data_IF_451264754291
#
_entry.id   IF_451264754291
#
_cell.length_a   1.000
_cell.length_b   1.000
_cell.length_c   1.000
_cell.angle_alpha   90.00
_cell.angle_beta   90.00
_cell.angle_gamma   90.00
#
_symmetry.space_group_name_H-M   'P 1'
#
loop_
_entity.id
_entity.type
_entity.pdbx_description
1 polymer ?
#
# COMPACT_ATOMS: atom_id res chain seq x y z
N UNK A 1 -39.12 13.33 52.71
CA UNK A 1 -38.40 11.57 53.46
C UNK A 1 -37.55 10.91 51.85
N UNK A 2 -36.13 10.63 51.99
CA UNK A 2 -35.82 9.80 51.79
C UNK A 2 -35.07 9.96 50.03
N UNK A 3 -34.21 10.49 49.14
CA UNK A 3 -32.56 9.93 49.77
C UNK A 3 -32.10 9.84 48.38
N UNK A 4 -30.54 10.20 48.31
CA UNK A 4 -29.64 10.54 47.45
C UNK A 4 -29.61 9.70 46.70
N UNK A 5 -29.29 9.46 45.30
CA UNK A 5 -28.01 8.39 44.91
C UNK A 5 -27.38 9.33 43.74
N UNK A 6 -25.93 9.92 43.97
CA UNK A 6 -24.87 10.28 42.76
C UNK A 6 -24.31 9.02 42.20
N UNK A 7 -24.35 8.96 41.08
CA UNK A 7 -23.64 8.18 40.18
C UNK A 7 -22.51 9.16 39.23
N UNK A 8 -21.17 9.26 39.10
CA UNK A 8 -20.28 9.53 38.80
C UNK A 8 -20.33 9.84 37.75
N UNK A 9 -19.36 10.63 36.57
CA UNK A 9 -19.69 11.06 35.41
C UNK A 9 -18.71 9.78 34.77
N UNK A 10 -19.43 9.50 33.76
CA UNK A 10 -18.33 8.40 32.64
C UNK A 10 -18.08 9.32 31.43
N UNK A 11 -16.65 10.36 31.25
CA UNK A 11 -16.43 10.79 30.37
C UNK A 11 -16.52 10.12 29.16
N UNK A 12 -17.11 10.65 28.10
CA UNK A 12 -17.09 10.10 26.37
C UNK A 12 -15.22 9.75 26.25
N UNK A 13 -15.64 8.09 25.60
CA UNK A 13 -14.17 8.06 25.22
C UNK A 13 -13.39 9.23 24.56
N UNK A 14 -12.10 9.36 24.61
CA UNK A 14 -11.16 9.79 23.87
C UNK A 14 -10.60 9.05 23.19
N UNK A 15 -11.14 9.31 21.76
CA UNK A 15 -11.16 8.53 20.29
C UNK A 15 -10.03 9.07 19.71
N UNK A 16 -8.63 8.13 19.61
CA UNK A 16 -6.99 8.83 19.10
C UNK A 16 -7.15 9.50 17.68
N UNK A 17 -6.54 10.39 18.27
CA UNK A 17 -6.64 11.51 16.84
C UNK A 17 -5.55 10.75 15.93
N UNK A 18 -6.79 9.86 15.09
CA UNK A 18 -6.31 10.05 13.87
C UNK A 18 -6.42 10.97 12.44
N UNK A 19 -5.65 11.50 11.59
CA UNK A 19 -5.40 12.22 11.26
C UNK A 19 -6.34 12.50 9.87
N UNK A 20 -7.26 13.62 10.69
CA UNK A 20 -8.59 13.38 9.38
C UNK A 20 -7.91 13.96 7.87
N UNK A 21 -7.55 13.68 6.84
CA UNK A 21 -7.34 13.98 5.50
C UNK A 21 -8.22 15.21 5.71
N UNK A 22 -7.73 16.51 5.27
CA UNK A 22 -8.26 17.82 4.88
C UNK A 22 -8.95 17.64 3.89
N UNK A 23 -10.23 18.50 4.13
CA UNK A 23 -11.19 18.62 3.16
C UNK A 23 -10.21 19.39 1.90
N UNK A 24 -9.87 20.30 1.91
CA UNK A 24 -8.09 20.95 1.23
C UNK A 24 -7.23 20.92 1.02
N UNK A 25 -6.91 20.87 -0.26
CA UNK A 25 -5.57 21.14 0.10
C UNK A 25 -4.86 22.17 -1.22
N UNK A 26 -4.19 22.80 -0.51
CA UNK A 26 -3.48 24.32 -1.38
C UNK A 26 -2.85 23.65 -2.31
N UNK A 27 -2.91 23.65 -3.61
CA UNK A 27 -1.73 23.05 -4.69
C UNK A 27 -0.86 24.43 -5.66
N UNK A 28 -1.50 25.37 -4.98
CA UNK A 28 -0.81 26.62 -5.63
C UNK A 28 0.66 26.38 -5.61
N UNK A 29 1.80 26.31 -4.68
CA UNK A 29 2.90 25.95 -5.31
C UNK A 29 3.18 24.38 -5.76
N UNK A 30 2.71 23.66 -6.11
CA UNK A 30 2.73 22.45 -6.78
C UNK A 30 3.16 22.65 -8.52
N UNK A 31 4.69 22.61 -8.09
CA UNK A 31 4.89 22.27 -10.11
C UNK A 31 4.54 20.85 -10.21
N UNK A 32 4.12 21.32 -11.20
CA UNK A 32 3.67 19.69 -11.86
C UNK A 32 4.92 19.60 -13.06
N UNK A 33 5.78 18.73 -12.29
CA UNK A 33 7.07 18.30 -13.29
C UNK A 33 6.69 16.75 -13.68
N UNK A 34 7.58 16.53 -14.75
CA UNK A 34 7.88 15.31 -15.49
C UNK A 34 7.53 14.43 -14.50
N UNK A 35 6.57 13.21 -14.22
CA UNK A 35 7.13 11.58 -13.24
C UNK A 35 8.11 11.33 -13.12
N UNK A 36 8.70 11.49 -12.04
CA UNK A 36 10.25 11.59 -11.67
C UNK A 36 10.38 10.00 -11.93
N UNK A 37 11.31 9.93 -12.44
CA UNK A 37 12.04 8.33 -13.47
C UNK A 37 12.17 7.41 -12.44
N UNK A 38 11.54 6.61 -11.87
CA UNK A 38 11.86 5.68 -10.87
C UNK A 38 13.82 5.57 -11.11
N UNK A 39 14.27 6.08 -10.73
CA UNK A 39 15.46 5.31 -11.37
C UNK A 39 15.51 3.78 -10.96
N UNK A 40 16.47 3.09 -12.05
CA UNK A 40 16.65 1.54 -12.43
C UNK A 40 15.27 0.56 -12.48
N UNK A 41 14.00 1.75 -12.75
CA UNK A 41 13.10 1.03 -13.87
C UNK A 41 12.34 1.48 -14.76
N UNK A 42 12.52 0.35 -15.72
CA UNK A 42 11.95 0.97 -17.20
C UNK A 42 10.73 0.78 -17.24
N UNK A 43 9.81 1.79 -17.58
CA UNK A 43 8.44 1.52 -18.07
C UNK A 43 8.09 0.82 -19.42
N UNK A 44 7.65 -0.06 -19.74
CA UNK A 44 7.23 -1.03 -20.38
C UNK A 44 6.09 -1.07 -21.19
N UNK A 45 5.53 -1.38 -21.85
CA UNK A 45 3.95 -1.62 -22.00
C UNK A 45 4.25 -3.10 -22.66
N UNK A 46 3.67 -4.01 -21.73
CA UNK A 46 3.34 -5.39 -21.46
C UNK A 46 1.57 -5.76 -21.60
N UNK A 47 1.11 -6.64 -21.98
CA UNK A 47 -0.15 -7.03 -21.22
C UNK A 47 -0.20 -8.60 -20.80
N UNK A 48 -0.87 -8.36 -19.74
CA UNK A 48 -0.78 -9.56 -18.80
C UNK A 48 -1.92 -9.92 -18.62
N UNK A 49 -2.58 -11.45 -18.27
CA UNK A 49 -3.67 -11.89 -17.84
C UNK A 49 -4.08 -11.63 -16.77
N UNK A 50 -5.72 -11.41 -16.76
CA UNK A 50 -6.51 -10.36 -15.90
C UNK A 50 -6.17 -11.44 -14.28
N UNK A 51 -6.76 -12.59 -14.59
CA UNK A 51 -6.21 -13.42 -13.51
C UNK A 51 -4.74 -13.37 -12.43
N UNK A 52 -3.76 -13.29 -13.60
CA UNK A 52 -2.11 -13.21 -12.57
C UNK A 52 -2.20 -11.53 -12.11
N UNK A 53 -2.78 -10.36 -12.37
CA UNK A 53 -3.32 -8.90 -12.19
C UNK A 53 -3.63 -9.16 -10.77
N UNK A 54 -4.90 -9.85 -10.72
CA UNK A 54 -5.71 -9.86 -9.56
C UNK A 54 -4.96 -10.62 -8.37
N UNK A 55 -4.18 -11.90 -8.90
CA UNK A 55 -3.75 -12.91 -7.74
C UNK A 55 -2.40 -12.09 -7.16
N UNK A 56 -1.90 -11.40 -8.15
CA UNK A 56 -0.44 -10.34 -7.54
C UNK A 56 -1.00 -9.33 -7.14
N UNK A 57 -2.51 -9.06 -7.30
CA UNK A 57 -2.52 -7.63 -6.33
C UNK A 57 -2.85 -7.76 -4.72
N UNK A 58 -3.65 -9.20 -4.52
CA UNK A 58 -4.04 -9.78 -3.58
C UNK A 58 -3.34 -9.92 -2.62
N UNK A 59 -2.47 -10.67 -3.00
CA UNK A 59 -0.79 -11.41 -2.55
C UNK A 59 0.11 -10.31 -1.94
N UNK A 60 0.10 -9.14 -3.12
CA UNK A 60 0.70 -7.94 -2.38
C UNK A 60 -0.08 -7.02 -1.15
N UNK A 61 -1.17 -6.97 -1.53
CA UNK A 61 -2.07 -6.53 0.04
C UNK A 61 -2.17 -7.19 0.95
N UNK A 62 -1.90 -8.44 1.21
CA UNK A 62 -1.91 -9.04 2.26
C UNK A 62 -0.09 -8.72 3.12
N UNK A 63 0.87 -8.69 2.24
CA UNK A 63 2.29 -8.26 2.21
C UNK A 63 2.57 -6.60 2.50
N UNK A 64 1.52 -5.57 2.41
CA UNK A 64 1.71 -4.29 2.20
C UNK A 64 2.06 -4.42 0.99
N UNK A 65 3.22 -4.35 0.05
CA UNK A 65 3.47 -3.80 -1.02
C UNK A 65 3.03 -3.12 -2.27
N UNK A 66 3.26 -3.17 -3.07
CA UNK A 66 2.28 -2.66 -4.72
C UNK A 66 2.68 -3.80 -6.07
N UNK A 67 1.32 -3.90 -6.42
CA UNK A 67 1.44 -5.36 -7.25
C UNK A 67 2.47 -5.12 -8.47
N UNK A 68 2.89 -4.54 -8.61
CA UNK A 68 4.40 -4.36 -9.24
C UNK A 68 5.41 -4.66 -9.21
N UNK A 69 5.67 -4.43 -7.44
CA UNK A 69 6.87 -5.03 -6.68
C UNK A 69 6.55 -6.14 -6.96
N UNK A 70 5.58 -7.09 -6.65
CA UNK A 70 5.57 -7.95 -6.46
C UNK A 70 5.68 -9.22 -7.67
N UNK A 71 5.52 -8.79 -8.72
CA UNK A 71 5.60 -9.10 -10.43
C UNK A 71 7.42 -8.80 -10.12
N UNK A 72 7.70 -7.97 -9.74
CA UNK A 72 9.00 -8.22 -10.25
C UNK A 72 10.00 -8.99 -9.16
N UNK A 73 9.85 -8.88 -8.63
CA UNK A 73 10.31 -10.34 -7.52
C UNK A 73 10.36 -11.04 -7.91
N UNK A 74 9.20 -11.72 -8.60
CA UNK A 74 8.66 -12.86 -8.80
C UNK A 74 9.51 -13.41 -9.86
N UNK A 75 9.67 -11.72 -11.12
CA UNK A 75 10.55 -12.21 -12.20
C UNK A 75 11.86 -12.33 -11.92
N UNK A 76 12.85 -11.68 -10.72
CA UNK A 76 13.60 -12.08 -10.44
C UNK A 76 14.31 -13.40 -9.98
N UNK A 77 12.80 -14.25 -9.13
CA UNK A 77 13.58 -14.82 -8.40
C UNK A 77 12.97 -16.28 -9.57
N UNK A 78 12.28 -16.17 -10.77
CA UNK A 78 12.71 -16.76 -12.05
C UNK A 78 13.99 -16.98 -12.42
N UNK A 79 14.43 -15.98 -12.43
CA UNK A 79 15.71 -15.12 -13.48
C UNK A 79 16.99 -16.26 -12.51
N UNK A 80 16.69 -16.28 -11.46
CA UNK A 80 17.83 -16.88 -10.31
C UNK A 80 17.64 -18.41 -10.27
N UNK A 81 16.54 -18.80 -10.48
CA UNK A 81 15.98 -20.17 -10.90
C UNK A 81 17.01 -20.75 -12.10
N UNK A 82 16.59 -20.09 -12.86
CA UNK A 82 17.22 -20.40 -14.30
C UNK A 82 18.70 -20.35 -14.24
N UNK A 83 19.50 -19.65 -13.06
CA UNK A 83 21.09 -19.54 -13.16
C UNK A 83 21.20 -20.33 -12.20
N UNK A 84 20.24 -21.44 -11.58
CA UNK A 84 21.16 -22.93 -10.69
C UNK A 84 21.34 -23.63 -11.71
N UNK A 85 22.78 -23.92 -12.16
CA UNK A 85 23.24 -25.22 -13.01
C UNK A 85 22.37 -26.17 -12.73
N UNK A 86 21.51 -27.02 -13.78
CA UNK A 86 21.53 -28.50 -13.56
C UNK A 86 22.28 -28.99 -13.55
N UNK A 87 22.90 -28.94 -12.50
CA UNK A 87 24.07 -29.96 -11.76
C UNK A 87 23.85 -31.27 -12.67
N UNK A 88 24.22 -32.28 -13.23
CA UNK A 88 24.31 -33.48 -14.23
C UNK A 88 24.34 -34.51 -12.77
#
# INVERSE_FOLDING_TARGET
>A
MIGSESFPREKPAETRQGTTMRKEYDFSKGKRGPAVESPGKTRITIMLDNDIIESFRARAEARGIGYQTAINEALRAALNDENVPLTA
#
